data_IF_424442157229
#
_entry.id   IF_424442157229
#
_cell.length_a   1.000
_cell.length_b   1.000
_cell.length_c   1.000
_cell.angle_alpha   90.00
_cell.angle_beta   90.00
_cell.angle_gamma   90.00
#
_symmetry.space_group_name_H-M   'P 1'
#
loop_
_entity.id
_entity.type
_entity.pdbx_description
1 polymer ?
#
# COMPACT_ATOMS: atom_id res chain seq x y z
N UNK A 1 -2.64 27.01 17.95
CA UNK A 1 -2.04 25.59 17.60
C UNK A 1 -2.17 25.08 16.23
N UNK A 2 -1.50 25.29 15.33
CA UNK A 2 -1.86 24.87 14.00
C UNK A 2 -2.15 23.55 13.99
N UNK A 3 -3.29 22.74 13.68
CA UNK A 3 -2.91 21.14 14.09
C UNK A 3 -2.10 20.64 12.47
N UNK A 4 -1.28 20.10 13.23
CA UNK A 4 -0.18 19.01 11.67
C UNK A 4 -0.92 18.18 10.95
N UNK A 5 -0.86 18.69 9.95
CA UNK A 5 -1.33 17.95 8.79
C UNK A 5 -1.23 16.72 8.87
N UNK A 6 -2.29 15.99 8.78
CA UNK A 6 -2.24 14.23 9.09
C UNK A 6 -1.38 13.51 8.30
N UNK A 7 -1.44 14.66 6.72
CA UNK A 7 -0.73 14.13 5.18
C UNK A 7 0.18 14.56 4.97
N UNK A 8 1.27 15.02 6.10
CA UNK A 8 2.60 16.05 6.40
C UNK A 8 4.01 15.05 5.71
N UNK A 9 2.83 13.62 5.97
CA UNK A 9 4.26 11.99 6.05
C UNK A 9 4.29 11.45 4.61
N UNK A 10 2.79 11.74 3.81
CA UNK A 10 2.72 10.91 2.85
C UNK A 10 3.91 11.19 1.48
N UNK A 11 4.78 11.19 2.00
CA UNK A 11 6.29 11.11 0.77
C UNK A 11 6.37 9.74 0.17
N UNK A 12 7.18 9.89 -0.57
CA UNK A 12 7.01 8.81 -1.71
C UNK A 12 8.01 7.55 -0.86
N UNK A 13 8.09 7.26 0.14
CA UNK A 13 8.62 6.21 1.07
C UNK A 13 7.59 5.36 1.80
N UNK A 14 6.37 6.60 1.85
CA UNK A 14 5.27 6.12 2.70
C UNK A 14 3.92 5.58 1.98
N UNK A 15 3.72 4.72 0.90
CA UNK A 15 3.20 4.13 -0.32
C UNK A 15 3.19 2.42 0.24
N UNK A 16 1.67 2.21 -0.73
CA UNK A 16 1.93 1.03 -0.15
C UNK A 16 2.60 -0.13 -0.77
N UNK A 17 2.76 -0.29 -2.12
CA UNK A 17 4.31 -0.38 -2.95
C UNK A 17 5.55 -0.53 -1.78
N UNK A 18 5.79 0.18 -0.65
CA UNK A 18 6.72 -0.40 0.35
C UNK A 18 6.36 -0.49 1.56
N UNK A 19 4.91 -0.84 2.04
CA UNK A 19 4.62 -0.87 2.93
C UNK A 19 4.59 -2.91 2.82
N UNK A 20 5.08 -3.07 4.23
CA UNK A 20 5.11 -4.99 4.67
C UNK A 20 3.83 -5.59 4.33
N UNK A 21 2.90 -5.13 4.44
CA UNK A 21 1.28 -5.06 4.42
C UNK A 21 0.65 -5.24 2.63
N UNK A 22 1.17 -5.31 1.57
CA UNK A 22 1.20 -5.26 0.28
C UNK A 22 1.38 -6.39 0.09
N UNK A 23 0.60 -7.03 -0.80
CA UNK A 23 1.34 -8.08 -1.57
C UNK A 23 0.49 -7.72 -3.31
N UNK A 24 1.46 -7.70 -3.81
CA UNK A 24 1.55 -7.17 -5.50
C UNK A 24 0.75 -8.33 -6.63
N UNK A 25 -0.23 -8.24 -6.94
CA UNK A 25 -0.75 -8.72 -8.07
C UNK A 25 0.11 -9.22 -8.81
N UNK A 26 0.05 -10.57 -9.60
CA UNK A 26 1.05 -10.45 -11.10
C UNK A 26 -0.09 -10.13 -11.79
N UNK A 27 1.00 -9.02 -12.67
CA UNK A 27 0.65 -8.52 -14.03
C UNK A 27 -0.37 -9.61 -15.14
N UNK A 28 -1.27 -9.46 -15.40
CA UNK A 28 -1.62 -9.69 -16.90
C UNK A 28 -1.39 -9.14 -17.83
N UNK A 29 -0.96 -10.21 -19.44
CA UNK A 29 -0.62 -9.38 -20.27
C UNK A 29 -1.34 -8.34 -21.08
N UNK A 30 -2.90 -8.05 -20.45
CA UNK A 30 -3.46 -6.97 -21.22
C UNK A 30 -3.65 -5.93 -20.03
N UNK A 31 -2.94 -6.32 -19.17
CA UNK A 31 -2.49 -4.81 -18.33
C UNK A 31 -2.22 -3.38 -18.74
N UNK A 32 -3.01 -2.47 -19.54
CA UNK A 32 -2.35 -1.24 -20.12
C UNK A 32 -2.03 -0.62 -19.12
N UNK A 33 -1.76 -0.54 -18.12
CA UNK A 33 -1.70 0.53 -16.86
C UNK A 33 -0.44 -0.31 -16.03
N UNK A 34 0.58 0.80 -16.43
CA UNK A 34 1.79 0.11 -15.66
C UNK A 34 1.92 0.40 -14.06
N UNK A 35 1.02 0.41 -13.56
CA UNK A 35 0.95 0.76 -12.08
C UNK A 35 0.54 -0.04 -11.31
N UNK A 36 1.57 -0.62 -10.04
CA UNK A 36 1.66 -1.39 -9.07
C UNK A 36 -0.06 -1.96 -8.68
N UNK A 37 -0.84 -2.59 -8.79
CA UNK A 37 -2.06 -3.10 -8.06
C UNK A 37 -1.80 -4.29 -7.67
N UNK A 38 -1.94 -4.19 -6.18
CA UNK A 38 -2.04 -5.50 -4.86
C UNK A 38 -3.23 -5.61 -3.89
N UNK A 39 -2.93 -5.81 -3.05
CA UNK A 39 -3.97 -6.18 -1.99
C UNK A 39 -3.31 -6.03 -0.46
N UNK A 40 -4.08 -5.35 0.29
CA UNK A 40 -3.66 -4.75 1.24
C UNK A 40 -3.56 -6.43 2.48
N UNK A 41 -2.67 -6.92 3.75
CA UNK A 41 -2.85 -7.64 4.44
C UNK A 41 -2.83 -7.55 5.81
N UNK A 42 -3.29 -5.52 5.93
CA UNK A 42 -3.23 -5.73 7.41
C UNK A 42 -3.88 -6.09 8.65
N UNK A 43 -5.16 -7.13 8.11
CA UNK A 43 -5.63 -6.94 9.13
C UNK A 43 -5.70 -9.19 8.83
N UNK A 44 -5.34 -9.46 8.28
CA UNK A 44 -4.74 -10.99 7.72
C UNK A 44 -4.93 -11.73 9.18
N UNK A 45 -5.39 -13.28 9.39
CA UNK A 45 -6.72 -13.78 8.22
C UNK A 45 -7.70 -13.00 8.50
N UNK A 46 -8.40 -12.55 7.63
CA UNK A 46 -9.92 -12.14 7.84
C UNK A 46 -10.94 -12.97 7.06
N UNK A 47 -12.32 -12.99 7.00
CA UNK A 47 -13.20 -13.65 6.11
C UNK A 47 -14.22 -12.90 4.90
N UNK A 48 -13.18 -11.18 5.14
CA UNK A 48 -14.06 -10.15 4.58
C UNK A 48 -12.62 -10.05 3.15
N UNK A 49 -11.79 -10.87 3.32
CA UNK A 49 -10.68 -10.34 2.19
C UNK A 49 -9.79 -9.46 2.51
N UNK A 50 -9.09 -9.47 1.22
CA UNK A 50 -7.89 -8.15 1.48
C UNK A 50 -8.60 -7.22 0.22
N UNK A 51 -8.44 -5.84 0.80
CA UNK A 51 -8.97 -4.62 -0.26
C UNK A 51 -7.87 -4.41 -1.11
N UNK A 52 -8.26 -4.09 -2.46
CA UNK A 52 -7.31 -3.84 -3.78
C UNK A 52 -6.57 -2.34 -3.47
N UNK A 53 -5.40 -2.20 -3.56
CA UNK A 53 -5.09 -1.37 -3.39
C UNK A 53 -4.16 -0.99 -4.68
N UNK A 54 -3.81 0.32 -4.82
CA UNK A 54 -2.89 1.16 -5.77
C UNK A 54 -1.29 1.01 -4.96
N UNK A 55 0.17 0.19 -5.61
CA UNK A 55 0.63 0.89 -4.72
C UNK A 55 1.52 2.42 -4.36
N UNK A 56 0.77 3.24 -5.13
CA UNK A 56 0.81 4.51 -4.95
C UNK A 56 0.14 4.82 -3.64
N UNK A 57 -1.05 4.24 -3.40
CA UNK A 57 -1.76 4.74 -2.63
C UNK A 57 -1.25 4.50 -0.75
N UNK A 58 -1.78 5.73 0.22
CA UNK A 58 -1.24 5.10 1.95
C UNK A 58 -2.38 5.31 2.80
N UNK A 59 -2.64 4.72 3.39
CA UNK A 59 -3.54 4.01 4.40
C UNK A 59 -3.19 4.62 5.97
N UNK A 60 -2.28 5.22 6.44
CA UNK A 60 -1.64 5.74 7.91
C UNK A 60 -1.41 4.56 8.56
N UNK A 61 -1.86 3.44 8.15
CA UNK A 61 -1.51 2.09 8.83
C UNK A 61 -0.18 1.61 8.35
N UNK A 62 0.47 2.64 7.26
CA UNK A 62 1.72 1.93 6.74
C UNK A 62 2.96 1.43 7.59
N UNK A 63 3.61 0.83 7.43
CA UNK A 63 4.53 0.09 7.60
C UNK A 63 5.82 -0.64 6.97
N UNK A 64 7.02 -0.45 7.53
CA UNK A 64 8.28 -1.12 6.81
C UNK A 64 8.69 -1.81 7.37
N UNK A 65 9.29 -2.88 6.55
CA UNK A 65 10.19 -4.10 7.05
C UNK A 65 11.81 -4.25 6.45
N UNK A 66 12.51 -5.26 6.40
CA UNK A 66 13.76 -4.99 6.35
C UNK A 66 13.54 -5.56 4.72
N UNK A 67 12.26 -6.06 4.30
CA UNK A 67 12.42 -6.53 3.11
C UNK A 67 11.35 -5.66 1.86
N UNK A 68 10.67 -4.82 2.37
CA UNK A 68 10.05 -3.94 1.77
C UNK A 68 10.84 -1.91 1.55
N UNK A 69 11.33 -2.26 1.24
CA UNK A 69 12.42 -0.60 1.07
C UNK A 69 11.99 0.26 -0.12
#
# INVERSE_FOLDING_TARGET
MTKSDPWVHRSKGMSCSTCMWFVMKAKTEDSAIDTPIGRCRRHAPTMNGYPVVFGTDWCGDHKIDENCV
#
